data_IF_471855599172
#
_entry.id   IF_471855599172
#
_cell.length_a   1.000
_cell.length_b   1.000
_cell.length_c   1.000
_cell.angle_alpha   90.00
_cell.angle_beta   90.00
_cell.angle_gamma   90.00
#
_symmetry.space_group_name_H-M   'P 1'
#
loop_
_entity.id
_entity.type
_entity.pdbx_description
1 polymer ?
#
# COMPACT_ATOMS: atom_id res chain seq x y z
N UNK A 1 -16.86 -2.82 -2.80
CA UNK A 1 -16.09 -3.54 -3.99
C UNK A 1 -15.15 -3.62 -4.20
N UNK A 2 -14.41 -3.90 -5.31
CA UNK A 2 -12.89 -4.26 -5.83
C UNK A 2 -12.76 -2.59 -6.14
N UNK A 3 -13.96 -2.23 -6.68
CA UNK A 3 -13.58 -1.59 -7.68
C UNK A 3 -13.34 0.09 -6.55
N UNK A 4 -13.91 -0.09 -5.30
CA UNK A 4 -13.93 1.14 -4.04
C UNK A 4 -12.71 1.21 -3.63
N UNK A 5 -12.40 -0.04 -3.21
CA UNK A 5 -10.90 -0.17 -3.18
C UNK A 5 -9.49 0.35 -3.55
N UNK A 6 -9.65 0.03 -5.61
CA UNK A 6 -8.65 0.42 -6.14
C UNK A 6 -9.08 2.60 -6.30
N UNK A 7 -10.28 2.52 -5.93
CA UNK A 7 -10.24 3.86 -6.44
C UNK A 7 -9.92 4.75 -5.28
N UNK A 8 -9.94 4.18 -4.24
CA UNK A 8 -9.87 5.11 -2.79
C UNK A 8 -7.87 4.85 -2.99
N UNK A 9 -7.23 3.51 -3.61
CA UNK A 9 -5.80 3.72 -3.42
C UNK A 9 -5.47 4.82 -4.72
N UNK A 10 -6.33 4.82 -5.94
CA UNK A 10 -6.30 5.64 -6.60
C UNK A 10 -6.27 7.28 -6.57
N UNK A 11 -7.13 7.41 -5.54
CA UNK A 11 -7.47 8.82 -5.05
C UNK A 11 -5.77 9.03 -3.62
N UNK A 12 -6.02 8.37 -2.88
CA UNK A 12 -4.79 9.07 -2.12
C UNK A 12 -3.18 8.89 -2.34
N UNK A 13 -3.07 8.23 -4.02
CA UNK A 13 -1.88 8.10 -4.50
C UNK A 13 -1.75 9.83 -5.37
N UNK A 14 -3.06 10.34 -5.55
CA UNK A 14 -2.61 11.63 -5.95
C UNK A 14 -2.85 12.85 -5.35
N UNK A 15 -2.97 12.66 -4.14
CA UNK A 15 -3.26 13.23 -3.20
C UNK A 15 -1.27 13.54 -2.83
N UNK A 16 -1.12 12.09 -2.82
CA UNK A 16 -0.07 12.51 -2.34
C UNK A 16 1.18 13.37 -3.67
N UNK A 17 0.93 12.60 -4.88
CA UNK A 17 1.36 13.42 -5.55
C UNK A 17 1.46 14.54 -5.75
N UNK A 18 -0.07 15.27 -5.32
CA UNK A 18 -0.37 16.46 -5.47
C UNK A 18 0.72 17.66 -4.23
N UNK A 19 1.10 16.76 -3.14
CA UNK A 19 1.63 17.61 -2.24
C UNK A 19 3.19 17.01 -2.87
N UNK A 20 4.13 16.59 -3.34
CA UNK A 20 4.94 16.41 -3.98
C UNK A 20 5.69 15.09 -3.25
N UNK A 21 5.40 14.49 -2.97
CA UNK A 21 5.60 13.38 -2.32
C UNK A 21 6.05 11.96 -3.49
N UNK A 22 7.11 11.54 -3.22
CA UNK A 22 7.73 10.71 -4.38
C UNK A 22 7.37 9.24 -4.02
N UNK A 23 6.88 8.91 -2.77
CA UNK A 23 7.17 7.01 -2.10
C UNK A 23 5.81 7.62 -1.44
N UNK A 24 5.07 6.21 -1.68
CA UNK A 24 3.91 6.09 -0.56
C UNK A 24 4.30 4.83 0.62
N UNK A 25 4.02 4.73 2.01
CA UNK A 25 3.88 3.05 2.31
C UNK A 25 3.20 3.22 3.43
N UNK A 26 3.03 1.56 3.39
CA UNK A 26 2.00 1.33 4.24
C UNK A 26 2.35 0.11 4.95
N UNK A 27 1.76 -0.22 6.14
CA UNK A 27 1.55 -1.34 6.97
C UNK A 27 0.40 -2.35 6.16
N UNK A 28 0.92 -3.76 5.63
CA UNK A 28 -0.46 -4.07 5.13
C UNK A 28 -0.35 -5.58 5.62
N UNK A 29 -1.77 -6.10 6.13
CA UNK A 29 -1.39 -7.51 6.46
C UNK A 29 -1.34 -8.55 5.38
N UNK A 30 -0.67 -9.39 5.70
CA UNK A 30 -0.49 -10.67 4.72
C UNK A 30 -1.47 -10.82 3.95
N UNK A 31 -3.02 -11.03 4.18
CA UNK A 31 -4.24 -11.33 3.57
C UNK A 31 -4.58 -10.07 2.41
N UNK A 32 -3.84 -8.99 2.55
CA UNK A 32 -4.03 -8.18 1.44
C UNK A 32 -3.09 -8.04 0.77
N UNK A 33 -1.58 -8.14 1.04
CA UNK A 33 -0.58 -7.93 -0.03
C UNK A 33 -1.18 -8.46 -1.52
N UNK A 34 -1.51 -9.40 -2.05
CA UNK A 34 -1.85 -9.66 -3.02
C UNK A 34 -2.90 -8.50 -4.17
N UNK A 35 -3.83 -8.01 -3.11
CA UNK A 35 -4.47 -6.84 -3.67
C UNK A 35 -3.15 -5.55 -3.50
N UNK A 36 -2.31 -5.06 -2.75
CA UNK A 36 -1.38 -4.18 -3.01
C UNK A 36 -0.52 -4.60 -3.92
N UNK A 37 0.08 -5.52 -4.49
CA UNK A 37 0.91 -5.69 -5.50
C UNK A 37 0.44 -5.24 -6.56
N UNK A 38 -1.43 -5.78 -6.91
CA UNK A 38 -1.83 -5.69 -8.17
C UNK A 38 -2.09 -3.91 -8.36
N UNK A 39 -1.91 -2.86 -7.11
CA UNK A 39 -1.72 -1.71 -7.29
C UNK A 39 -0.67 -0.79 -7.58
N UNK A 40 0.96 -2.05 -7.51
CA UNK A 40 2.04 -1.60 -7.77
C UNK A 40 2.62 -1.63 -6.68
N UNK A 41 2.38 -1.67 -5.28
CA UNK A 41 2.96 -1.92 -4.40
C UNK A 41 4.09 -3.40 -4.25
N UNK A 42 5.56 -2.74 -3.64
CA UNK A 42 6.21 -3.92 -3.39
C UNK A 42 6.48 -4.20 -1.78
N UNK A 43 6.90 -5.03 -1.86
CA UNK A 43 7.60 -5.78 -0.38
C UNK A 43 8.37 -5.20 0.50
N UNK A 44 8.86 -4.91 1.45
CA UNK A 44 9.88 -4.10 1.73
C UNK A 44 10.19 -5.25 3.43
N UNK A 45 11.28 -5.19 3.35
CA UNK A 45 11.90 -5.77 4.79
C UNK A 45 11.06 -7.02 5.03
N UNK A 46 10.99 -7.98 5.90
CA UNK A 46 10.30 -9.02 7.03
C UNK A 46 9.23 -8.71 7.27
N UNK A 47 8.48 -10.02 7.51
CA UNK A 47 6.82 -10.17 8.41
C UNK A 47 7.38 -9.67 9.94
N UNK A 48 6.52 -8.78 10.49
CA UNK A 48 5.92 -8.10 11.58
C UNK A 48 4.42 -8.91 11.99
N UNK A 49 4.74 -8.13 13.32
CA UNK A 49 2.92 -8.29 14.22
C UNK A 49 2.68 -7.12 14.44
N UNK A 50 1.51 -6.59 14.22
CA UNK A 50 0.33 -6.05 14.75
C UNK A 50 -0.61 -6.04 14.85
N UNK A 51 -1.54 -5.72 15.66
CA UNK A 51 -2.66 -6.39 16.28
C UNK A 51 -2.89 -7.74 16.39
N UNK A 52 -2.06 -8.06 16.81
CA UNK A 52 -1.77 -9.47 16.82
C UNK A 52 -1.97 -10.38 15.59
N UNK A 53 -2.06 -10.11 14.45
CA UNK A 53 -1.53 -10.10 12.52
C UNK A 53 -0.86 -10.19 12.38
N UNK A 54 -0.18 -10.57 11.13
CA UNK A 54 1.07 -10.58 10.36
C UNK A 54 0.69 -9.75 9.61
N UNK A 55 1.77 -8.80 9.37
CA UNK A 55 2.30 -7.96 8.44
C UNK A 55 3.10 -7.52 7.87
N UNK A 56 3.08 -6.49 6.37
CA UNK A 56 4.74 -6.32 5.74
C UNK A 56 4.50 -4.78 5.72
N UNK A 57 5.02 -4.04 5.76
CA UNK A 57 5.72 -2.97 4.91
C UNK A 57 5.30 -3.24 3.43
N UNK A 58 4.79 -2.14 2.55
CA UNK A 58 4.94 -2.25 1.53
C UNK A 58 4.85 -0.53 0.80
N UNK A 59 5.22 -0.54 -0.20
CA UNK A 59 6.02 1.00 -0.85
C UNK A 59 5.59 1.06 -2.10
N UNK A 60 5.53 2.34 -2.65
CA UNK A 60 5.10 2.46 -4.01
C UNK A 60 5.48 3.83 -4.30
N UNK A 61 6.34 3.85 -5.44
CA UNK A 61 6.77 4.73 -5.90
C UNK A 61 5.98 5.71 -6.87
N UNK A 62 5.97 7.11 -6.32
CA UNK A 62 4.67 7.84 -7.40
C UNK A 62 5.06 8.55 -8.37
N UNK A 63 6.73 8.62 -8.63
CA UNK A 63 7.33 9.12 -9.73
C UNK A 63 8.87 8.01 -10.08
#
# INVERSE_FOLDING_TARGET
>A
GKGIGRQMMQFAENVARDYGYKIITMHARNSAIGFYEKCGYKLQGGEFIEVSLPHHVMEKRLR
#
